data_IF_455062923983
#
_entry.id   IF_455062923983
#
_cell.length_a   1.000
_cell.length_b   1.000
_cell.length_c   1.000
_cell.angle_alpha   90.00
_cell.angle_beta   90.00
_cell.angle_gamma   90.00
#
_symmetry.space_group_name_H-M   'P 1'
#
loop_
_entity.id
_entity.type
_entity.pdbx_description
1 polymer ?
#
# COMPACT_ATOMS: atom_id res chain seq x y z
N UNK A 1 -5.87 6.65 -17.86
CA UNK A 1 -5.95 7.56 -16.96
C UNK A 1 -5.26 8.51 -16.15
N UNK A 2 -4.59 7.39 -15.78
CA UNK A 2 -3.04 8.20 -14.74
C UNK A 2 -2.18 8.84 -15.73
N UNK A 3 -2.01 8.44 -16.82
CA UNK A 3 -1.42 9.56 -17.75
C UNK A 3 -2.15 10.94 -17.96
N UNK A 4 -3.47 11.02 -17.96
CA UNK A 4 -4.74 11.95 -18.14
C UNK A 4 -4.15 13.01 -16.96
N UNK A 5 -4.47 12.28 -15.87
CA UNK A 5 -4.07 12.73 -14.37
C UNK A 5 -2.73 13.70 -13.99
N UNK A 6 -1.37 12.95 -14.85
CA UNK A 6 -0.43 13.74 -14.81
C UNK A 6 -0.07 14.44 -15.75
N UNK A 7 -0.70 14.63 -16.71
CA UNK A 7 -0.40 15.36 -17.90
C UNK A 7 -0.77 16.85 -17.96
N UNK A 8 0.57 17.67 -17.96
CA UNK A 8 0.36 18.90 -18.15
C UNK A 8 -0.40 19.29 -19.48
N UNK A 9 -1.40 19.29 -19.11
CA UNK A 9 -2.30 19.81 -21.16
C UNK A 9 -4.15 19.89 -20.41
N UNK A 10 -4.58 20.19 -19.39
CA UNK A 10 -5.28 21.06 -19.65
C UNK A 10 -5.68 22.65 -19.78
N UNK A 11 -6.23 22.52 -21.26
CA UNK A 11 -5.95 24.25 -21.69
C UNK A 11 -7.49 24.85 -20.68
N UNK A 12 -6.81 25.76 -20.07
CA UNK A 12 -8.29 26.90 -19.40
C UNK A 12 -8.38 28.06 -19.97
N UNK A 13 -9.10 28.47 -20.41
CA UNK A 13 -9.60 29.94 -21.11
C UNK A 13 -9.47 30.82 -19.90
N UNK A 14 -8.85 31.84 -20.02
CA UNK A 14 -7.34 32.45 -19.28
C UNK A 14 -9.20 33.98 -18.96
N UNK A 15 -10.14 33.65 -19.80
CA UNK A 15 -11.27 34.76 -19.83
C UNK A 15 -12.32 34.42 -20.69
N UNK A 16 -13.22 35.18 -20.18
CA UNK A 16 -14.97 35.09 -20.67
C UNK A 16 -14.50 35.35 -21.92
N UNK A 17 -13.76 36.14 -22.56
CA UNK A 17 -13.69 36.05 -24.02
C UNK A 17 -13.05 35.38 -24.94
N UNK A 18 -13.68 35.15 -26.21
CA UNK A 18 -13.77 33.73 -27.14
C UNK A 18 -12.49 34.61 -27.86
N UNK A 19 -11.91 35.67 -27.83
CA UNK A 19 -10.86 36.18 -28.87
C UNK A 19 -9.73 36.35 -28.11
N UNK A 20 -9.63 36.02 -26.71
CA UNK A 20 -8.04 36.12 -26.00
C UNK A 20 -8.02 34.37 -25.70
N UNK A 21 -6.63 33.64 -26.97
CA UNK A 21 -6.11 32.87 -26.41
C UNK A 21 -5.40 32.74 -26.15
N UNK A 22 -4.86 33.34 -24.37
CA UNK A 22 -3.83 33.10 -23.75
C UNK A 22 -4.12 31.87 -22.58
N UNK A 23 -4.36 30.67 -23.28
CA UNK A 23 -4.09 29.42 -22.89
C UNK A 23 -2.36 29.16 -21.87
N UNK A 24 -3.14 28.98 -20.97
CA UNK A 24 -1.92 28.18 -19.96
C UNK A 24 -2.20 26.74 -19.56
N UNK A 25 -0.91 26.36 -18.91
CA UNK A 25 -1.71 24.89 -19.26
C UNK A 25 -1.15 24.38 -17.60
N UNK A 26 -2.26 23.81 -16.94
CA UNK A 26 -1.89 23.56 -15.51
C UNK A 26 -2.30 21.48 -15.55
N UNK A 27 -1.71 20.72 -15.08
CA UNK A 27 -1.91 19.73 -14.63
C UNK A 27 -2.98 19.20 -14.08
N UNK A 28 -3.67 18.65 -13.83
CA UNK A 28 -4.75 18.29 -12.66
C UNK A 28 -4.39 17.91 -11.21
N UNK A 29 -2.89 17.73 -11.29
CA UNK A 29 -2.35 17.34 -10.05
C UNK A 29 -2.32 18.82 -9.73
N UNK A 30 -1.70 20.00 -9.94
CA UNK A 30 -1.94 21.28 -9.91
C UNK A 30 -3.13 22.06 -8.78
N UNK A 31 -4.19 21.47 -10.08
CA UNK A 31 -5.99 22.22 -9.71
C UNK A 31 -6.43 21.24 -8.21
N UNK A 32 -5.82 19.76 -8.06
CA UNK A 32 -6.60 18.83 -7.46
C UNK A 32 -5.31 18.15 -6.30
N UNK A 33 -4.50 18.52 -5.97
CA UNK A 33 -3.18 17.67 -5.31
C UNK A 33 -3.70 16.98 -4.25
N UNK A 34 -4.11 16.78 -3.58
CA UNK A 34 -4.44 16.19 -2.46
C UNK A 34 -5.24 15.09 -2.92
N UNK A 35 -6.00 14.87 -4.00
CA UNK A 35 -7.06 14.10 -5.10
C UNK A 35 -6.34 13.35 -5.32
N UNK A 36 -5.46 13.91 -6.42
CA UNK A 36 -4.38 12.80 -7.28
C UNK A 36 -3.62 12.39 -6.62
N UNK A 37 -2.52 13.05 -5.52
CA UNK A 37 -1.53 12.49 -4.46
C UNK A 37 -2.53 11.39 -4.34
N UNK A 38 -3.98 11.06 -3.13
CA UNK A 38 -4.07 10.21 -2.89
C UNK A 38 -4.37 8.75 -3.79
N UNK A 39 -4.85 9.45 -5.42
CA UNK A 39 -4.62 8.04 -6.44
C UNK A 39 -2.99 7.74 -6.95
N UNK A 40 -2.69 8.10 -6.78
CA UNK A 40 -1.21 8.03 -6.53
C UNK A 40 -0.34 6.92 -5.67
N UNK A 41 -0.91 7.45 -4.50
CA UNK A 41 -0.52 6.81 -2.93
C UNK A 41 -1.21 5.92 -3.41
N UNK A 42 -2.23 5.39 -3.45
CA UNK A 42 -2.93 4.04 -3.15
C UNK A 42 -2.47 3.01 -4.15
N UNK A 43 -2.56 3.56 -5.40
CA UNK A 43 -2.11 2.91 -6.93
C UNK A 43 -0.44 2.16 -6.29
N UNK A 44 0.18 3.49 -5.92
CA UNK A 44 1.46 2.86 -5.37
C UNK A 44 1.38 2.10 -4.07
N UNK A 45 0.73 2.09 -3.16
CA UNK A 45 0.83 1.27 -1.78
C UNK A 45 0.29 0.08 -1.83
N UNK A 46 -0.42 -0.17 -3.47
CA UNK A 46 -1.57 -1.59 -3.58
C UNK A 46 -2.98 -1.24 -2.67
N UNK A 47 -2.93 0.03 -2.28
CA UNK A 47 -4.77 0.24 -1.52
C UNK A 47 -5.83 0.59 -2.42
N UNK A 48 -5.64 -0.22 -3.33
CA UNK A 48 -6.78 -0.42 -4.66
C UNK A 48 -8.05 -0.90 -4.40
N UNK A 49 -8.26 -1.17 -2.98
CA UNK A 49 -10.37 -1.15 -3.10
C UNK A 49 -10.22 -0.10 -2.62
N UNK A 50 -9.39 0.81 -2.08
CA UNK A 50 -9.61 2.23 -1.60
C UNK A 50 -10.14 3.48 -3.11
N UNK A 51 -9.83 2.57 -4.32
CA UNK A 51 -10.16 3.08 -5.58
C UNK A 51 -11.06 3.01 -6.28
N UNK A 52 -11.26 1.44 -5.62
CA UNK A 52 -12.50 0.67 -6.59
C UNK A 52 -13.89 1.32 -6.23
N UNK A 53 -15.00 0.83 -6.56
CA UNK A 53 -16.28 0.74 -6.43
C UNK A 53 -16.51 0.24 -4.88
N UNK A 54 -17.84 0.66 -4.62
CA UNK A 54 -17.84 0.35 -2.70
C UNK A 54 -19.63 -0.21 -3.44
N UNK A 55 -20.05 -0.86 -2.18
CA UNK A 55 -21.59 -1.05 -2.14
C UNK A 55 -22.27 -0.39 -1.01
N UNK A 56 -22.88 0.41 -0.51
CA UNK A 56 -23.87 0.59 0.29
C UNK A 56 -25.06 -0.02 0.70
N UNK A 57 -24.43 -0.60 2.08
CA UNK A 57 -25.80 -1.73 3.05
C UNK A 57 -26.91 -0.85 2.45
N UNK A 58 -28.00 -1.64 1.66
CA UNK A 58 -29.54 -1.45 2.14
C UNK A 58 -29.66 -1.28 3.90
N UNK A 59 -29.36 -1.85 4.72
CA UNK A 59 -29.94 -1.56 5.91
C UNK A 59 -31.16 -2.74 6.13
N UNK A 60 -31.05 -3.75 4.89
CA UNK A 60 -31.99 -4.74 4.95
C UNK A 60 -31.03 -5.74 4.83
N UNK A 61 -31.05 -6.81 5.62
CA UNK A 61 -30.16 -7.87 5.43
C UNK A 61 -30.91 -8.97 4.27
N UNK A 62 -31.55 -9.06 3.80
CA UNK A 62 -32.67 -9.40 2.35
C UNK A 62 -32.18 -8.58 1.25
N UNK A 63 -31.91 -7.80 1.49
CA UNK A 63 -31.54 -6.55 0.03
C UNK A 63 -30.02 -6.72 -0.56
N UNK A 64 -29.60 -7.02 -1.24
CA UNK A 64 -28.17 -6.52 -1.97
C UNK A 64 -28.03 -4.96 -1.53
N UNK A 65 -26.64 -4.53 -1.34
CA UNK A 65 -26.63 -3.08 -1.14
C UNK A 65 -26.35 -2.52 -2.34
N UNK A 66 -26.73 -1.16 -2.46
CA UNK A 66 -26.37 -0.48 -4.13
C UNK A 66 -24.95 -0.41 -4.35
N UNK A 67 -24.70 -0.96 -5.36
CA UNK A 67 -23.33 -0.55 -5.84
C UNK A 67 -22.87 0.72 -6.61
N UNK A 68 -21.92 1.32 -6.23
CA UNK A 68 -21.77 2.66 -6.96
C UNK A 68 -20.35 3.14 -6.81
N UNK A 69 -20.00 3.55 -8.12
CA UNK A 69 -18.78 4.31 -8.59
C UNK A 69 -17.99 4.71 -7.00
N UNK A 70 -17.04 4.77 -6.88
CA UNK A 70 -16.13 5.90 -5.25
C UNK A 70 -16.10 7.04 -6.68
N UNK A 71 -16.27 7.86 -5.96
CA UNK A 71 -16.50 9.46 -6.19
C UNK A 71 -14.95 9.64 -5.67
N UNK A 72 -13.87 9.79 -6.23
CA UNK A 72 -12.74 10.27 -5.59
C UNK A 72 -12.90 12.25 -5.88
N UNK A 73 -14.04 13.00 -6.72
CA UNK A 73 -13.95 14.13 -5.95
C UNK A 73 -15.76 14.84 -6.13
N UNK A 74 -16.37 15.27 -5.26
CA UNK A 74 -17.37 15.54 -5.02
C UNK A 74 -17.19 16.90 -5.49
N UNK A 75 -18.55 17.88 -6.12
CA UNK A 75 -18.50 19.36 -6.45
C UNK A 75 -18.30 20.17 -5.36
N UNK A 76 -18.01 19.42 -4.20
CA UNK A 76 -17.46 20.43 -2.54
C UNK A 76 -15.92 20.20 -2.73
N UNK A 77 -15.11 19.51 -3.66
CA UNK A 77 -13.99 18.77 -3.62
C UNK A 77 -14.03 17.91 -1.97
N UNK A 78 -14.79 17.49 -1.45
CA UNK A 78 -14.98 16.47 -0.46
C UNK A 78 -15.03 15.15 -0.94
N UNK A 79 -13.97 14.06 -0.37
CA UNK A 79 -14.63 12.97 -0.25
C UNK A 79 -16.25 12.70 0.47
N UNK A 80 -16.65 11.74 -0.87
CA UNK A 80 -18.10 11.06 -0.27
C UNK A 80 -17.76 10.33 1.39
N UNK A 81 -18.23 10.52 2.47
CA UNK A 81 -18.13 9.58 3.67
C UNK A 81 -18.78 8.13 3.21
N UNK A 82 -17.95 7.24 3.12
CA UNK A 82 -18.11 5.72 2.33
C UNK A 82 -18.16 4.65 3.88
N UNK A 83 -17.81 5.12 5.43
CA UNK A 83 -17.93 4.56 6.52
C UNK A 83 -19.06 3.58 6.31
N UNK A 84 -19.01 2.42 6.60
CA UNK A 84 -19.61 0.95 6.38
C UNK A 84 -19.93 0.81 5.60
N UNK A 85 -19.52 0.97 4.12
CA UNK A 85 -19.99 0.28 2.58
C UNK A 85 -18.71 -0.89 3.12
N UNK A 86 -19.02 -1.54 2.04
CA UNK A 86 -18.28 -2.67 1.33
C UNK A 86 -17.31 -2.49 0.22
N UNK A 87 -16.48 -2.82 0.45
CA UNK A 87 -15.12 -2.13 -0.96
C UNK A 87 -15.26 -3.49 -1.82
N UNK A 88 -15.55 -2.92 -3.26
CA UNK A 88 -15.20 -3.95 -3.70
C UNK A 88 -13.70 -3.65 -4.87
N UNK A 89 -12.63 -4.90 -4.79
CA UNK A 89 -11.50 -4.87 -5.21
C UNK A 89 -11.64 -4.48 -6.82
N UNK A 90 -11.21 -3.47 -7.09
CA UNK A 90 -11.10 -3.26 -8.73
C UNK A 90 -10.07 -4.35 -9.81
N UNK A 91 -10.48 -4.74 -10.75
CA UNK A 91 -9.41 -5.19 -11.75
C UNK A 91 -8.75 -4.51 -11.93
N UNK A 92 -7.17 -5.02 -11.09
CA UNK A 92 -5.57 -4.26 -11.09
C UNK A 92 -4.87 -5.05 -11.84
N UNK A 93 -4.27 -5.06 -13.28
CA UNK A 93 -2.91 -5.41 -13.41
C UNK A 93 -1.92 -4.90 -12.44
N UNK A 94 -1.01 -6.11 -12.66
CA UNK A 94 0.33 -6.51 -12.22
C UNK A 94 1.74 -4.83 -12.48
N UNK A 95 1.42 -4.03 -13.72
CA UNK A 95 2.17 -3.06 -13.76
C UNK A 95 1.42 -1.89 -13.31
N UNK A 96 0.73 -1.75 -12.79
CA UNK A 96 -0.37 -0.34 -12.09
C UNK A 96 0.79 0.38 -11.51
N UNK A 97 1.47 -0.23 -10.26
CA UNK A 97 2.13 0.21 -9.54
C UNK A 97 3.47 0.77 -10.21
N UNK A 98 4.10 0.15 -10.96
CA UNK A 98 5.38 0.26 -11.66
C UNK A 98 5.02 1.97 -12.75
N UNK A 99 4.05 1.44 -13.50
CA UNK A 99 3.41 2.92 -13.74
C UNK A 99 2.78 4.08 -13.35
N UNK A 100 2.86 3.70 -12.04
CA UNK A 100 2.13 4.89 -11.60
C UNK A 100 3.40 5.66 -10.90
N UNK A 101 4.46 4.84 -10.21
CA UNK A 101 5.65 5.58 -10.20
C UNK A 101 6.02 6.00 -11.54
N UNK A 102 6.30 5.59 -12.08
CA UNK A 102 6.83 6.13 -13.73
C UNK A 102 6.29 7.44 -13.64
N UNK A 103 4.83 7.93 -13.53
CA UNK A 103 3.96 9.12 -13.79
C UNK A 103 4.38 10.34 -12.76
N UNK A 104 3.83 9.39 -11.46
CA UNK A 104 4.56 10.44 -10.40
C UNK A 104 5.74 11.25 -10.53
N UNK A 105 6.93 10.48 -10.81
CA UNK A 105 8.47 10.76 -11.02
C UNK A 105 8.77 11.55 -12.43
N UNK A 106 7.78 11.29 -13.74
CA UNK A 106 8.54 11.93 -14.48
C UNK A 106 7.55 13.45 -14.82
N UNK A 107 6.11 13.27 -14.06
CA UNK A 107 5.65 14.49 -14.58
C UNK A 107 4.50 14.62 -13.24
N UNK A 108 4.61 14.36 -12.16
CA UNK A 108 4.68 14.88 -11.17
C UNK A 108 5.66 15.43 -10.24
N UNK A 109 6.58 15.57 -10.57
CA UNK A 109 7.57 16.61 -10.19
C UNK A 109 7.78 17.86 -10.62
N UNK A 110 8.56 18.72 -9.55
CA UNK A 110 8.83 19.97 -9.59
C UNK A 110 9.66 20.42 -9.15
N UNK A 111 10.64 20.89 -9.88
CA UNK A 111 12.02 21.83 -9.38
C UNK A 111 11.78 23.39 -8.45
N UNK A 112 10.24 23.49 -8.83
CA UNK A 112 10.20 25.03 -7.93
C UNK A 112 9.41 25.09 -7.21
N UNK A 113 8.47 23.71 -6.58
CA UNK A 113 7.35 24.41 -5.75
C UNK A 113 7.36 22.62 -4.73
N UNK A 114 8.11 23.52 -3.40
CA UNK A 114 8.44 22.00 -2.81
C UNK A 114 7.19 21.41 -1.84
N UNK A 115 5.25 21.88 -2.16
CA UNK A 115 4.87 21.39 -1.63
C UNK A 115 3.67 20.71 -2.69
N UNK A 116 4.43 20.68 -4.00
CA UNK A 116 3.27 19.99 -4.68
C UNK A 116 4.20 18.61 -5.60
N UNK A 117 5.40 18.66 -4.92
CA UNK A 117 6.32 17.67 -6.03
C UNK A 117 6.30 15.80 -5.02
N UNK A 118 5.20 15.73 -5.97
CA UNK A 118 4.81 13.97 -5.51
C UNK A 118 6.06 13.17 -5.08
N UNK A 119 7.20 13.12 -6.28
CA UNK A 119 8.24 12.52 -5.51
C UNK A 119 8.90 11.85 -4.48
N UNK A 120 8.52 12.96 -3.71
CA UNK A 120 9.26 13.56 -2.03
C UNK A 120 8.64 12.66 -1.33
N UNK A 121 7.30 12.59 -1.54
CA UNK A 121 6.41 11.38 -0.64
C UNK A 121 6.90 10.03 -0.72
N UNK A 122 7.94 9.81 -2.01
CA UNK A 122 8.69 8.41 -2.89
C UNK A 122 10.29 8.28 -2.15
N UNK A 123 10.68 9.64 -1.21
CA UNK A 123 11.85 9.52 -0.52
C UNK A 123 12.23 8.32 0.38
N UNK A 124 12.71 7.29 -0.02
CA UNK A 124 13.26 6.32 0.25
C UNK A 124 14.81 6.19 0.76
N UNK A 125 15.86 5.94 1.78
CA UNK A 125 16.99 6.06 1.71
C UNK A 125 17.55 4.63 2.25
N UNK A 126 18.76 4.31 2.24
CA UNK A 126 19.18 2.53 2.62
C UNK A 126 20.07 3.29 3.68
N UNK A 127 20.49 2.33 4.79
CA UNK A 127 21.56 2.86 5.72
C UNK A 127 23.10 2.20 4.99
N UNK A 128 24.04 3.40 5.07
CA UNK A 128 25.20 3.16 4.44
C UNK A 128 25.18 3.16 2.93
N UNK A 129 24.00 3.73 2.25
CA UNK A 129 24.25 4.20 0.59
C UNK A 129 24.80 5.92 0.49
N UNK A 130 24.32 5.41 -0.30
CA UNK A 130 24.83 7.16 -1.16
C UNK A 130 23.69 8.19 -0.93
N UNK A 131 22.43 7.53 -0.91
CA UNK A 131 21.14 8.32 -0.60
C UNK A 131 21.05 8.52 1.06
N UNK A 132 21.74 8.10 1.99
CA UNK A 132 21.41 7.93 3.21
C UNK A 132 21.86 9.65 3.68
N UNK A 133 20.44 10.44 3.24
CA UNK A 133 20.89 11.65 3.84
C UNK A 133 20.87 11.70 5.46
N UNK A 134 20.89 12.62 5.77
CA UNK A 134 21.33 13.35 7.36
C UNK A 134 19.51 13.77 7.34
N UNK A 135 18.72 14.28 6.57
CA UNK A 135 17.28 14.33 6.59
C UNK A 135 16.82 13.50 7.74
N UNK A 136 16.90 12.44 7.72
CA UNK A 136 16.49 11.08 9.17
C UNK A 136 17.07 11.27 10.26
N UNK A 137 18.11 12.00 10.28
CA UNK A 137 18.67 12.63 11.49
C UNK A 137 18.26 13.16 12.35
N UNK A 138 17.36 14.51 11.75
CA UNK A 138 16.66 15.73 11.86
C UNK A 138 15.49 15.64 12.48
N UNK A 139 14.98 14.74 11.72
CA UNK A 139 13.49 14.21 11.25
C UNK A 139 12.92 13.76 13.11
N UNK A 140 11.66 14.05 13.42
CA UNK A 140 10.96 13.53 14.61
C UNK A 140 10.66 12.20 14.51
N UNK A 141 11.16 11.61 15.24
CA UNK A 141 10.91 9.58 15.26
C UNK A 141 9.67 9.08 14.95
N UNK A 142 8.87 9.74 14.86
CA UNK A 142 6.88 9.96 14.50
C UNK A 142 7.23 9.66 13.33
N UNK A 143 7.78 10.74 12.83
CA UNK A 143 8.03 11.05 10.96
C UNK A 143 8.58 10.11 10.44
N UNK A 144 9.36 8.92 11.16
CA UNK A 144 10.79 8.61 10.43
C UNK A 144 9.97 6.64 10.51
N UNK A 145 9.82 6.13 9.10
CA UNK A 145 9.59 4.84 9.18
C UNK A 145 10.85 3.82 8.88
N UNK A 146 11.32 2.87 9.49
CA UNK A 146 12.66 2.08 9.75
C UNK A 146 12.13 1.28 9.07
N UNK A 147 13.03 0.13 8.34
CA UNK A 147 12.90 -1.67 8.08
C UNK A 147 14.08 -1.87 7.79
N UNK A 148 14.26 -2.75 8.84
CA UNK A 148 15.57 -3.60 9.26
C UNK A 148 15.21 -5.15 8.68
N UNK A 149 15.73 -5.72 7.46
CA UNK A 149 15.15 -6.80 6.80
C UNK A 149 16.04 -8.03 7.97
N UNK A 150 15.12 -8.86 8.37
CA UNK A 150 15.88 -9.76 9.41
C UNK A 150 16.55 -10.72 8.69
N UNK A 151 16.71 -11.06 7.74
CA UNK A 151 18.10 -11.99 6.93
C UNK A 151 18.71 -11.16 6.60
N UNK A 152 18.45 -10.15 5.43
CA UNK A 152 19.83 -10.02 4.84
C UNK A 152 20.25 -8.66 5.74
N UNK A 153 19.87 -8.06 6.31
CA UNK A 153 20.30 -7.06 7.38
C UNK A 153 20.36 -5.57 7.26
N UNK A 154 19.48 -5.74 5.35
CA UNK A 154 19.43 -4.52 5.01
C UNK A 154 18.51 -3.41 5.56
N UNK A 155 18.97 -2.31 5.67
CA UNK A 155 18.26 -1.07 6.76
C UNK A 155 17.96 -0.09 5.46
N UNK A 156 16.49 0.19 5.64
CA UNK A 156 15.40 1.40 5.12
C UNK A 156 15.07 2.29 5.58
N UNK A 157 14.63 3.33 5.46
CA UNK A 157 14.82 4.16 5.97
C UNK A 157 13.69 5.25 5.19
N UNK A 158 12.34 6.02 5.62
CA UNK A 158 11.65 6.84 4.91
C UNK A 158 10.90 7.89 6.18
N UNK A 159 10.46 8.68 5.23
CA UNK A 159 10.15 10.08 5.46
C UNK A 159 8.12 10.30 5.56
N UNK A 160 7.96 10.95 6.21
CA UNK A 160 6.92 11.33 6.57
C UNK A 160 6.19 12.24 5.93
N UNK A 161 6.03 12.53 4.69
CA UNK A 161 6.18 13.74 3.96
C UNK A 161 4.51 14.29 3.16
N UNK A 162 4.16 14.91 4.02
CA UNK A 162 2.65 15.61 3.16
C UNK A 162 1.53 14.43 4.05
N UNK A 163 0.37 14.62 3.08
CA UNK A 163 -0.78 13.63 3.66
C UNK A 163 -1.24 12.18 3.21
N UNK A 164 -0.10 12.25 1.96
CA UNK A 164 0.14 10.30 1.53
C UNK A 164 1.36 9.98 1.38
N UNK A 165 1.70 9.88 2.25
CA UNK A 165 3.44 9.90 2.56
C UNK A 165 3.62 7.87 2.16
N UNK A 166 4.18 8.33 0.77
CA UNK A 166 4.31 6.81 0.33
C UNK A 166 5.58 6.10 0.67
N UNK A 167 6.75 6.51 0.89
CA UNK A 167 7.70 5.85 1.50
C UNK A 167 7.40 5.48 3.31
N UNK A 168 6.90 6.02 3.61
CA UNK A 168 6.08 5.74 5.13
C UNK A 168 5.46 4.70 5.79
N UNK A 169 4.50 4.79 4.69
CA UNK A 169 3.54 3.81 4.49
C UNK A 169 4.12 2.69 4.10
N UNK A 170 5.01 2.82 3.14
CA UNK A 170 5.47 1.47 2.46
C UNK A 170 6.69 0.84 3.36
N UNK A 171 7.54 1.35 4.20
CA UNK A 171 7.96 1.07 5.35
C UNK A 171 7.40 -0.10 6.37
N UNK A 172 6.03 0.71 7.03
CA UNK A 172 5.44 0.43 7.94
C UNK A 172 4.41 -0.38 7.28
N UNK A 173 4.28 -0.96 6.23
CA UNK A 173 3.86 -2.19 5.55
C UNK A 173 4.62 -3.52 5.61
N UNK A 174 6.13 -2.98 4.78
CA UNK A 174 7.16 -4.10 5.26
C UNK A 174 7.51 -4.98 6.82
N UNK A 175 7.69 -3.60 7.58
CA UNK A 175 7.34 -4.03 9.14
C UNK A 175 6.01 -4.58 9.75
N UNK A 176 5.38 -4.55 9.28
CA UNK A 176 4.15 -5.48 9.16
C UNK A 176 4.43 -6.79 8.40
N UNK A 177 5.09 -7.04 7.05
CA UNK A 177 5.30 -8.44 6.74
C UNK A 177 6.52 -9.17 7.55
N UNK A 178 7.62 -8.21 8.10
CA UNK A 178 8.27 -8.37 8.69
C UNK A 178 7.82 -9.16 10.03
N UNK A 179 7.20 -8.96 11.17
CA UNK A 179 6.46 -9.28 11.77
C UNK A 179 5.77 -10.76 12.25
N UNK A 180 4.81 -10.56 10.70
CA UNK A 180 4.26 -11.72 10.17
C UNK A 180 5.68 -12.91 10.04
N UNK A 181 6.04 -12.67 9.20
CA UNK A 181 7.29 -13.72 9.18
C UNK A 181 8.19 -13.97 10.29
N UNK A 182 8.66 -13.29 11.52
CA UNK A 182 9.13 -13.61 12.81
C UNK A 182 8.26 -14.47 13.56
N UNK A 183 7.20 -13.94 13.40
CA UNK A 183 5.64 -14.46 14.52
C UNK A 183 6.13 -16.11 13.75
N UNK A 184 5.65 -16.36 12.84
CA UNK A 184 6.00 -17.82 11.79
C UNK A 184 6.59 -18.15 11.94
N UNK A 185 7.80 -17.74 11.88
CA UNK A 185 9.62 -18.46 12.01
C UNK A 185 9.24 -19.03 13.19
N UNK A 186 9.05 -18.29 14.11
CA UNK A 186 9.30 -19.05 15.65
C UNK A 186 8.28 -19.72 15.92
N UNK A 187 7.06 -19.85 15.59
CA UNK A 187 5.95 -20.94 15.64
C UNK A 187 6.41 -22.45 14.80
N UNK A 188 7.40 -22.24 13.66
CA UNK A 188 7.86 -23.48 13.21
C UNK A 188 8.95 -23.59 14.13
N UNK A 189 9.78 -22.94 14.80
CA UNK A 189 11.09 -23.62 14.93
C UNK A 189 10.63 -24.29 16.73
N UNK A 190 9.52 -23.93 17.29
CA UNK A 190 8.83 -24.63 18.23
C UNK A 190 8.46 -25.56 18.33
N UNK A 191 7.68 -25.78 16.89
CA UNK A 191 6.57 -26.85 16.72
C UNK A 191 7.79 -27.98 16.36
N UNK A 192 9.58 -27.47 15.37
CA UNK A 192 10.14 -28.78 14.98
C UNK A 192 11.23 -29.19 16.33
N UNK A 193 11.16 -28.64 17.27
CA UNK A 193 12.27 -28.89 18.72
C UNK A 193 11.02 -29.82 19.44
N UNK A 194 10.19 -30.06 19.02
CA UNK A 194 9.34 -31.28 19.48
C UNK A 194 8.68 -30.78 21.07
N UNK A 195 8.87 -29.11 21.03
CA UNK A 195 7.79 -28.90 22.34
C UNK A 195 5.94 -28.61 21.69
N UNK A 196 5.44 -29.12 23.13
CA UNK A 196 4.22 -29.16 22.74
C UNK A 196 4.27 -27.48 22.41
N UNK A 197 3.18 -27.17 21.63
CA UNK A 197 2.75 -25.88 21.16
C UNK A 197 2.34 -24.89 22.57
N UNK A 198 2.80 -24.78 23.10
CA UNK A 198 2.83 -23.54 24.82
C UNK A 198 1.10 -23.17 24.44
N UNK A 199 0.55 -22.93 25.28
CA UNK A 199 -1.20 -21.81 25.18
C UNK A 199 -0.30 -20.33 24.58
N UNK A 200 0.24 -20.01 24.37
CA UNK A 200 1.00 -18.93 24.09
C UNK A 200 0.61 -19.12 22.87
N UNK A 201 0.93 -20.16 21.74
CA UNK A 201 0.80 -20.24 20.62
C UNK A 201 -0.35 -20.62 19.91
N UNK A 202 -0.99 -21.25 21.11
CA UNK A 202 -2.56 -21.61 20.86
C UNK A 202 -3.45 -20.00 20.87
N UNK A 203 -2.96 -18.82 20.97
CA UNK A 203 -3.54 -17.68 21.31
C UNK A 203 -2.55 -16.90 20.12
N UNK A 204 -2.18 -17.01 19.45
CA UNK A 204 -1.45 -16.40 18.16
C UNK A 204 -2.06 -16.96 17.23
N UNK A 205 -2.81 -15.41 16.19
CA UNK A 205 -3.41 -15.88 15.31
C UNK A 205 -2.81 -16.28 13.74
N UNK A 206 -1.44 -16.34 14.41
CA UNK A 206 -0.54 -16.82 12.96
C UNK A 206 -0.25 -17.82 13.61
N UNK A 207 -0.36 -18.65 14.45
CA UNK A 207 0.05 -20.41 14.90
C UNK A 207 -1.16 -21.21 15.20
N UNK A 208 -2.53 -20.42 15.76
CA UNK A 208 -3.68 -21.13 16.23
C UNK A 208 -4.48 -22.56 14.69
N UNK A 209 -3.81 -22.55 13.70
CA UNK A 209 -4.42 -23.63 12.81
C UNK A 209 -4.53 -24.85 13.58
N UNK A 210 -4.54 -25.33 14.49
CA UNK A 210 -4.45 -26.42 15.62
C UNK A 210 -6.32 -26.52 16.52
N UNK A 211 -6.77 -27.39 16.18
CA UNK A 211 -7.64 -28.63 16.32
C UNK A 211 -9.06 -29.38 15.41
N UNK A 212 -8.60 -30.27 15.69
CA UNK A 212 -10.03 -31.61 15.23
C UNK A 212 -11.05 -31.02 13.88
N UNK A 213 -10.70 -32.43 13.60
CA UNK A 213 -11.87 -33.55 12.56
C UNK A 213 -12.91 -32.85 12.53
N UNK A 214 -13.59 -32.23 10.87
CA UNK A 214 -14.54 -31.91 10.39
C UNK A 214 -14.11 -31.87 8.61
N UNK A 215 -15.11 -32.64 8.02
CA UNK A 215 -15.22 -33.16 6.90
C UNK A 215 -14.79 -32.39 5.68
N UNK A 216 -13.86 -32.97 4.95
CA UNK A 216 -12.96 -32.53 3.63
C UNK A 216 -13.44 -32.02 2.51
N UNK A 217 -14.54 -31.79 2.69
CA UNK A 217 -15.65 -30.77 1.57
C UNK A 217 -16.35 -29.84 1.17
N UNK A 218 -16.12 -28.84 3.22
CA UNK A 218 -16.18 -27.76 2.80
C UNK A 218 -15.35 -26.90 3.28
N UNK A 219 -13.90 -27.78 3.67
CA UNK A 219 -12.67 -26.33 3.84
C UNK A 219 -12.10 -26.11 2.07
N UNK A 220 -12.07 -24.82 1.78
CA UNK A 220 -11.62 -24.41 0.78
C UNK A 220 -10.42 -23.12 0.90
N UNK A 221 -9.43 -23.89 0.99
CA UNK A 221 -8.20 -23.07 1.36
C UNK A 221 -7.64 -22.13 0.23
N UNK A 222 -7.93 -21.15 -0.12
CA UNK A 222 -8.38 -20.52 -1.03
C UNK A 222 -8.28 -19.30 -1.21
N UNK A 223 -7.71 -17.96 -0.95
CA UNK A 223 -7.30 -16.71 -0.98
C UNK A 223 -6.66 -15.99 0.13
N UNK A 224 -5.36 -15.58 0.08
CA UNK A 224 -4.59 -15.10 0.23
C UNK A 224 -4.51 -14.21 1.69
N UNK A 225 -5.61 -13.98 2.44
CA UNK A 225 -6.01 -13.06 3.37
C UNK A 225 -6.93 -13.46 4.65
N UNK A 226 -7.66 -14.02 4.40
CA UNK A 226 -8.91 -14.21 5.62
C UNK A 226 -9.10 -15.41 5.73
N UNK A 227 -8.92 -15.46 7.17
CA UNK A 227 -8.84 -17.38 7.82
C UNK A 227 -10.42 -16.65 8.59
N UNK A 228 -11.65 -17.29 8.25
CA UNK A 228 -12.49 -17.43 9.54
C UNK A 228 -11.91 -18.19 10.50
N UNK A 229 -12.04 -17.62 11.91
CA UNK A 229 -11.55 -18.16 13.33
C UNK A 229 -11.83 -19.58 13.39
N UNK A 230 -11.52 -20.54 13.16
CA UNK A 230 -11.93 -22.03 14.05
C UNK A 230 -11.94 -23.05 12.33
N UNK A 231 -11.67 -22.51 11.54
CA UNK A 231 -11.86 -23.43 10.29
C UNK A 231 -10.27 -23.91 9.53
N UNK A 232 -10.06 -25.13 10.07
CA UNK A 232 -9.12 -25.88 9.40
C UNK A 232 -7.41 -26.18 10.13
N UNK A 233 -7.06 -27.39 10.01
CA UNK A 233 -5.80 -27.62 10.77
C UNK A 233 -4.76 -27.30 9.93
N UNK A 234 -3.70 -26.98 10.65
CA UNK A 234 -2.19 -26.50 9.93
C UNK A 234 -1.42 -28.02 10.75
N UNK A 235 -0.71 -28.81 9.56
CA UNK A 235 0.45 -29.42 9.36
C UNK A 235 1.71 -28.66 9.89
N UNK A 236 3.05 -29.31 10.54
CA UNK A 236 3.94 -28.62 10.40
C UNK A 236 4.57 -28.22 8.67
N UNK A 237 4.02 -29.05 7.67
CA UNK A 237 4.60 -28.42 6.40
C UNK A 237 3.59 -27.53 5.64
N UNK A 238 2.19 -26.98 6.51
CA UNK A 238 1.22 -26.00 6.36
C UNK A 238 2.00 -24.21 7.06
N UNK A 239 2.43 -24.76 7.92
CA UNK A 239 3.05 -23.68 8.98
C UNK A 239 4.46 -23.60 8.18
N UNK A 240 5.11 -24.11 7.85
CA UNK A 240 6.79 -24.54 6.51
C UNK A 240 5.89 -23.30 5.70
N UNK A 241 4.90 -23.66 4.96
CA UNK A 241 4.30 -22.71 3.79
C UNK A 241 4.13 -21.72 4.31
N UNK A 242 3.34 -21.45 5.42
CA UNK A 242 2.93 -20.03 5.74
C UNK A 242 3.87 -18.78 6.04
N UNK A 243 4.95 -19.86 6.91
CA UNK A 243 6.31 -18.83 6.67
C UNK A 243 7.15 -18.59 5.59
N UNK A 244 7.01 -19.75 4.43
CA UNK A 244 8.06 -19.12 3.51
C UNK A 244 7.35 -18.11 2.50
N UNK A 245 5.58 -18.13 2.30
CA UNK A 245 4.88 -17.25 1.71
C UNK A 245 5.23 -15.72 2.56
N UNK A 246 5.18 -15.76 3.68
CA UNK A 246 5.31 -14.39 4.52
C UNK A 246 6.71 -14.16 4.30
N UNK A 247 7.45 -14.74 4.03
CA UNK A 247 9.02 -14.57 3.47
C UNK A 247 8.85 -13.87 2.29
N UNK A 248 8.34 -14.57 1.14
CA UNK A 248 8.49 -14.34 0.05
C UNK A 248 7.52 -12.83 -0.10
N UNK A 249 6.71 -12.88 0.49
CA UNK A 249 5.64 -11.64 0.28
C UNK A 249 6.84 -10.22 1.11
N UNK A 250 7.33 -10.29 1.90
CA UNK A 250 8.20 -10.09 2.85
C UNK A 250 9.14 -8.83 1.47
N UNK A 251 10.29 -10.44 1.04
CA UNK A 251 11.07 -10.32 0.38
C UNK A 251 10.62 -9.07 -1.13
N UNK A 252 9.52 -9.70 -1.89
CA UNK A 252 9.28 -8.73 -3.12
C UNK A 252 8.46 -7.65 -2.61
N UNK A 253 7.89 -7.43 -1.52
CA UNK A 253 7.81 -5.76 -1.36
C UNK A 253 8.91 -5.35 -0.90
N UNK A 254 10.39 -6.03 -0.38
CA UNK A 254 11.60 -5.20 -0.34
C UNK A 254 12.12 -4.49 -1.32
N UNK A 255 11.85 -5.83 -2.54
CA UNK A 255 12.50 -5.31 -3.20
C UNK A 255 11.65 -4.38 -4.22
N UNK A 256 10.20 -4.31 -4.51
CA UNK A 256 9.43 -3.46 -4.49
C UNK A 256 9.96 -1.72 -4.03
N UNK A 257 9.62 -1.75 -3.05
CA UNK A 257 10.62 -0.60 -2.05
C UNK A 257 11.93 0.05 -2.74
N UNK A 258 12.94 -0.97 -2.61
CA UNK A 258 14.01 -0.86 -3.60
C UNK A 258 13.83 -0.40 -4.90
N UNK A 259 12.99 -0.68 -5.78
CA UNK A 259 12.50 -0.35 -7.24
C UNK A 259 11.71 1.58 -6.95
N UNK A 260 11.29 1.64 -6.09
CA UNK A 260 10.80 3.02 -6.16
C UNK A 260 11.86 3.45 -5.51
N UNK A 261 12.92 3.63 -4.47
CA UNK A 261 13.58 3.88 -4.43
C UNK A 261 14.97 4.25 -5.61
N UNK A 262 15.22 3.24 -6.13
CA UNK A 262 15.93 3.63 -7.37
C UNK A 262 15.46 4.23 -8.72
N UNK A 263 13.97 4.53 -8.86
CA UNK A 263 13.68 4.97 -9.83
C UNK A 263 13.01 6.92 -9.50
N UNK A 264 13.04 6.99 -7.94
CA UNK A 264 13.17 8.11 -7.76
C UNK A 264 14.73 9.22 -7.82
N UNK A 265 15.46 8.06 -7.28
CA UNK A 265 17.02 8.30 -7.16
C UNK A 265 17.51 8.47 -8.63
N UNK A 266 16.56 7.77 -9.69
CA UNK A 266 16.92 8.41 -11.38
C UNK A 266 16.47 8.97 -11.49
N UNK A 267 15.31 9.78 -11.19
CA UNK A 267 14.99 11.12 -11.47
C UNK A 267 15.40 12.36 -10.68
N UNK A 268 16.07 12.41 -9.71
CA UNK A 268 16.74 13.83 -8.55
C UNK A 268 17.89 13.08 -8.32
#
# INVERSE_FOLDING_TARGET
AMFFLAWPGAWFPKTDGVTDMRLFNISWYRMFPKQVSKIFHNLITEQFADLGPVVIPSGDPDLLGTYEPRQLLDENLQEPDYTGALRVMPSVSYNHQFIAIWYANALLATDTDDTLDLPRTMNIAMDGASDDMSAFDNADPADVATFVHPISGLTLHGLKVGSNPIAFDMLNRLNRMKERFLELDGCLNDYEDGDDLTDSHLTNPYCFCIDYFTDPFEGDCTIERMEEVDTGGCTGFDLRNRRESAREAMDDLADYVNDIRSFNHYFY
#
